data_IF_265733176259
#
_entry.id   IF_265733176259
#
_cell.length_a   1.000
_cell.length_b   1.000
_cell.length_c   1.000
_cell.angle_alpha   90.00
_cell.angle_beta   90.00
_cell.angle_gamma   90.00
#
_symmetry.space_group_name_H-M   'P 1'
#
loop_
_entity.id
_entity.type
_entity.pdbx_description
1 polymer ?
#
# COMPACT_ATOMS: atom_id res chain seq x y z
N UNK A 1 -3.65 7.69 -34.50
CA UNK A 1 -3.09 7.84 -32.54
C UNK A 1 -1.90 7.91 -32.74
N UNK A 2 -1.26 8.36 -32.22
CA UNK A 2 0.07 8.40 -32.15
C UNK A 2 0.58 6.90 -31.27
N UNK A 3 1.52 6.49 -31.15
CA UNK A 3 1.96 5.21 -30.38
C UNK A 3 1.75 5.87 -29.12
N UNK A 4 2.16 6.51 -28.89
CA UNK A 4 2.74 7.08 -27.57
C UNK A 4 1.17 7.48 -26.88
N UNK A 5 0.41 8.53 -27.63
CA UNK A 5 -0.84 8.55 -27.45
C UNK A 5 -1.93 6.84 -26.85
N UNK A 6 -1.48 6.27 -27.93
CA UNK A 6 -2.11 5.26 -27.35
C UNK A 6 -1.48 4.07 -25.97
N UNK A 7 -0.25 4.58 -25.65
CA UNK A 7 -0.09 3.87 -24.59
C UNK A 7 -0.22 4.74 -23.40
N UNK A 8 -0.53 5.82 -23.65
CA UNK A 8 -1.01 6.96 -22.28
C UNK A 8 -2.16 6.38 -21.73
N UNK A 9 -3.40 6.44 -23.32
CA UNK A 9 -4.29 6.14 -23.34
C UNK A 9 -4.87 4.93 -22.09
N UNK A 10 -4.30 3.95 -22.95
CA UNK A 10 -4.16 2.61 -22.29
C UNK A 10 -3.89 2.83 -20.71
N UNK A 11 -2.88 3.14 -20.44
CA UNK A 11 -2.23 3.41 -19.16
C UNK A 11 -3.49 3.96 -18.12
N UNK A 12 -4.13 4.97 -18.22
CA UNK A 12 -5.20 5.62 -17.75
C UNK A 12 -6.32 4.93 -17.54
N UNK A 13 -6.91 4.36 -19.13
CA UNK A 13 -7.80 3.33 -18.68
C UNK A 13 -8.01 2.17 -17.95
N UNK A 14 -6.77 1.23 -17.50
CA UNK A 14 -6.41 0.07 -16.55
C UNK A 14 -6.07 0.54 -15.09
N UNK A 15 -5.75 2.33 -15.39
CA UNK A 15 -5.89 2.68 -13.76
C UNK A 15 -6.81 2.67 -13.25
N UNK A 16 -8.26 3.50 -13.91
CA UNK A 16 -9.69 3.83 -13.60
C UNK A 16 -10.22 2.12 -13.26
N UNK A 17 -9.75 1.35 -14.60
CA UNK A 17 -10.77 0.30 -13.80
C UNK A 17 -10.32 -0.72 -12.92
N UNK A 18 -8.55 -0.57 -12.50
CA UNK A 18 -8.44 -0.89 -11.34
C UNK A 18 -8.98 -0.54 -9.83
N UNK A 19 -8.84 0.73 -10.02
CA UNK A 19 -9.50 1.65 -8.93
C UNK A 19 -11.00 1.58 -8.89
N UNK A 20 -11.80 1.48 -9.96
CA UNK A 20 -12.97 0.79 -9.86
C UNK A 20 -13.50 -0.62 -9.38
N UNK A 21 -12.56 -1.68 -9.44
CA UNK A 21 -12.39 -2.72 -9.15
C UNK A 21 -12.12 -3.21 -7.87
N UNK A 22 -11.58 -2.49 -7.28
CA UNK A 22 -10.48 -2.79 -6.05
C UNK A 22 -10.76 -1.75 -4.77
N UNK A 23 -11.07 -0.50 -5.50
CA UNK A 23 -11.87 0.45 -4.03
C UNK A 23 -13.10 0.95 -4.42
N UNK A 24 -13.75 0.65 -5.18
CA UNK A 24 -15.33 1.69 -5.54
C UNK A 24 -16.18 -0.39 -5.98
N UNK A 25 -15.28 -1.43 -5.59
CA UNK A 25 -15.85 -2.27 -5.57
C UNK A 25 -17.20 -2.84 -6.84
N UNK A 26 -17.14 -1.95 -8.06
CA UNK A 26 -17.39 -1.47 -9.30
C UNK A 26 -17.00 -1.75 -10.89
N UNK A 27 -16.74 -3.17 -10.52
CA UNK A 27 -16.42 -3.29 -12.15
C UNK A 27 -17.01 -2.98 -13.26
N UNK A 28 -16.20 -2.12 -14.30
CA UNK A 28 -16.76 -1.34 -15.74
C UNK A 28 -16.65 -2.92 -17.00
N UNK A 29 -15.45 -3.57 -16.60
CA UNK A 29 -15.25 -4.57 -17.77
C UNK A 29 -14.89 -5.87 -17.26
N UNK A 30 -15.04 -6.74 -18.03
CA UNK A 30 -15.23 -8.19 -17.72
C UNK A 30 -13.53 -8.24 -16.71
N UNK A 31 -13.40 -9.62 -16.32
CA UNK A 31 -11.57 -9.60 -16.03
C UNK A 31 -10.75 -10.19 -17.42
N UNK A 32 -11.74 -10.70 -18.36
CA UNK A 32 -11.21 -10.66 -19.55
C UNK A 32 -10.69 -9.80 -20.65
N UNK A 33 -10.97 -8.73 -21.02
CA UNK A 33 -11.23 -7.42 -21.60
C UNK A 33 -10.21 -6.53 -20.60
N UNK A 34 -10.20 -6.79 -19.39
CA UNK A 34 -9.35 -6.11 -18.56
C UNK A 34 -7.74 -7.03 -18.72
N UNK A 35 -7.45 -8.31 -18.84
CA UNK A 35 -6.41 -9.08 -19.13
C UNK A 35 -6.36 -8.73 -20.69
N UNK A 36 -7.10 -8.22 -21.83
CA UNK A 36 -7.01 -8.31 -23.14
C UNK A 36 -6.07 -6.87 -23.06
N UNK A 37 -6.51 -5.98 -22.38
CA UNK A 37 -6.08 -4.44 -22.60
C UNK A 37 -4.71 -4.25 -21.51
N UNK A 38 -4.35 -5.28 -20.59
CA UNK A 38 -3.28 -5.14 -19.64
C UNK A 38 -1.83 -5.95 -20.99
N UNK A 39 -2.21 -6.61 -21.43
CA UNK A 39 -1.47 -7.61 -22.40
C UNK A 39 -1.31 -6.70 -23.62
N UNK A 40 -2.50 -5.81 -24.11
CA UNK A 40 -2.05 -4.73 -25.48
C UNK A 40 -0.82 -3.68 -25.11
N UNK A 41 -1.02 -3.43 -23.04
CA UNK A 41 -0.20 -2.37 -23.26
C UNK A 41 0.83 -3.00 -22.91
N UNK A 42 1.21 -4.21 -22.57
CA UNK A 42 2.52 -4.62 -22.26
C UNK A 42 3.35 -5.09 -23.41
N UNK A 43 2.61 -5.51 -24.47
CA UNK A 43 3.35 -5.66 -26.04
C UNK A 43 3.85 -4.26 -26.56
N UNK A 44 2.80 -2.99 -26.26
CA UNK A 44 3.03 -1.82 -26.63
C UNK A 44 4.59 -1.24 -25.84
N UNK A 45 4.40 -1.13 -24.55
CA UNK A 45 5.91 -0.96 -23.67
C UNK A 45 6.93 -1.52 -23.96
N UNK A 46 6.64 -2.88 -24.08
CA UNK A 46 8.27 -3.85 -24.82
C UNK A 46 8.66 -3.15 -26.60
N UNK A 47 7.37 -3.03 -27.18
CA UNK A 47 7.88 -2.72 -28.43
C UNK A 47 8.69 -0.88 -28.52
N UNK A 48 8.35 -0.37 -27.41
CA UNK A 48 8.29 0.64 -27.39
C UNK A 48 9.20 1.30 -25.74
N UNK A 49 10.58 0.83 -25.48
CA UNK A 49 11.25 1.09 -24.27
C UNK A 49 11.17 2.43 -23.81
N UNK A 50 11.54 3.77 -24.91
CA UNK A 50 11.58 4.75 -24.31
C UNK A 50 10.34 5.64 -23.91
N UNK A 51 8.90 4.91 -23.96
CA UNK A 51 7.82 5.67 -23.21
C UNK A 51 7.71 4.91 -21.76
N UNK A 52 8.45 4.28 -21.68
CA UNK A 52 8.57 3.19 -20.36
C UNK A 52 8.00 4.15 -19.05
N UNK A 53 7.15 3.93 -18.01
CA UNK A 53 6.91 4.48 -16.81
C UNK A 53 6.78 3.73 -15.24
N UNK A 54 7.54 4.22 -14.86
CA UNK A 54 7.66 2.83 -13.71
C UNK A 54 6.23 2.64 -12.90
N UNK A 55 5.24 3.73 -13.07
CA UNK A 55 4.00 3.96 -12.84
C UNK A 55 2.88 3.13 -13.09
N UNK A 56 3.51 2.39 -14.28
CA UNK A 56 2.61 1.78 -15.35
C UNK A 56 1.75 0.52 -14.72
N UNK A 57 0.49 0.09 -15.17
CA UNK A 57 -0.32 -0.76 -14.61
C UNK A 57 0.66 -2.23 -14.79
N UNK A 58 1.57 -2.48 -16.33
CA UNK A 58 2.35 -3.26 -16.23
C UNK A 58 3.07 -3.89 -15.36
N UNK A 59 3.79 -2.77 -14.51
CA UNK A 59 4.84 -2.75 -13.40
C UNK A 59 3.95 -3.29 -11.93
N UNK A 60 2.82 -3.31 -12.28
CA UNK A 60 1.88 -4.72 -10.99
C UNK A 60 2.41 -6.28 -10.74
N UNK A 61 2.97 -6.55 -12.25
CA UNK A 61 3.62 -7.92 -11.95
C UNK A 61 5.02 -7.65 -11.73
N UNK A 62 5.35 -8.03 -10.62
CA UNK A 62 6.71 -8.49 -9.96
C UNK A 62 7.67 -8.89 -10.68
N UNK A 63 8.76 -8.26 -10.95
CA UNK A 63 9.94 -9.10 -11.34
C UNK A 63 10.94 -9.51 -10.41
N UNK A 64 11.33 -10.56 -10.90
CA UNK A 64 12.45 -11.62 -10.17
C UNK A 64 13.45 -11.33 -9.86
N UNK A 65 14.05 -10.01 -10.20
CA UNK A 65 15.32 -9.52 -9.96
C UNK A 65 15.56 -8.46 -8.54
N UNK A 66 15.05 -8.64 -7.75
CA UNK A 66 15.17 -8.01 -6.23
C UNK A 66 16.51 -8.13 -5.52
N UNK A 67 17.48 -7.43 -5.60
CA UNK A 67 18.65 -7.47 -4.50
C UNK A 67 18.21 -6.59 -3.01
N UNK A 68 18.77 -7.27 -2.08
CA UNK A 68 18.67 -6.63 -0.55
C UNK A 68 18.09 -5.03 -0.38
N UNK A 69 17.29 -5.13 0.55
CA UNK A 69 16.49 -3.97 0.55
C UNK A 69 17.46 -2.60 1.04
N UNK A 70 17.37 -1.50 0.53
CA UNK A 70 17.93 -0.21 0.67
C UNK A 70 17.03 0.09 2.02
N UNK A 71 17.82 0.43 3.00
CA UNK A 71 17.25 1.37 3.58
C UNK A 71 17.38 2.46 3.49
N UNK A 72 16.11 3.31 3.93
CA UNK A 72 15.50 4.45 3.92
C UNK A 72 15.10 5.38 5.26
N UNK A 73 15.98 6.43 5.56
CA UNK A 73 15.54 7.20 6.40
C UNK A 73 14.18 7.98 6.61
N UNK A 74 13.36 7.71 7.32
CA UNK A 74 11.94 8.52 7.75
C UNK A 74 12.36 9.91 7.66
N UNK A 75 10.91 10.89 6.96
CA UNK A 75 11.64 11.94 6.81
C UNK A 75 10.85 12.89 8.28
N UNK A 76 9.70 11.98 9.16
CA UNK A 76 9.08 11.89 10.45
C UNK A 76 9.43 10.44 10.91
N UNK A 77 9.84 10.22 11.92
CA UNK A 77 9.79 9.02 12.64
C UNK A 77 7.96 8.32 12.94
N UNK A 78 8.06 7.11 12.57
CA UNK A 78 7.41 6.56 12.56
C UNK A 78 7.22 6.34 14.02
N UNK A 79 6.29 6.43 14.93
CA UNK A 79 6.42 6.62 16.49
C UNK A 79 5.23 5.31 16.63
N UNK A 80 5.37 4.53 18.10
CA UNK A 80 4.48 3.11 18.16
C UNK A 80 3.44 4.10 18.92
N UNK A 81 2.08 3.32 19.07
CA UNK A 81 1.08 4.18 19.79
C UNK A 81 1.30 3.05 21.04
N UNK A 82 1.21 3.88 22.43
CA UNK A 82 0.86 3.16 23.83
C UNK A 82 -0.54 1.89 23.48
N UNK A 83 -0.20 1.54 24.78
CA UNK A 83 -1.50 0.38 25.01
C UNK A 83 -1.88 0.69 25.88
N UNK A 84 -3.95 0.53 26.27
CA UNK A 84 -4.54 0.76 27.28
C UNK A 84 -4.79 -0.72 27.53
N UNK A 85 -5.18 -1.14 28.81
CA UNK A 85 -5.59 -2.71 28.86
C UNK A 85 -6.27 -2.59 29.73
N UNK A 86 -6.74 -0.85 30.68
CA UNK A 86 -8.21 -1.50 31.31
C UNK A 86 -9.24 -0.01 31.40
N UNK A 87 -10.27 0.20 31.69
CA UNK A 87 -11.07 1.55 31.59
C UNK A 87 -10.49 2.76 32.35
N UNK A 88 -10.11 2.01 33.46
CA UNK A 88 -9.31 3.11 34.38
C UNK A 88 -8.22 3.88 33.26
N UNK A 89 -7.04 3.46 32.80
CA UNK A 89 -6.14 3.69 31.94
C UNK A 89 -7.04 4.61 30.51
N UNK A 90 -7.60 3.93 30.06
CA UNK A 90 -8.46 4.77 29.30
C UNK A 90 -8.74 5.98 29.98
N UNK A 91 -9.60 6.40 30.86
CA UNK A 91 -9.98 7.36 31.85
C UNK A 91 -8.86 8.26 31.70
N UNK A 92 -7.55 7.81 32.66
CA UNK A 92 -6.09 8.54 33.13
C UNK A 92 -6.26 9.11 31.51
N UNK A 93 -5.78 8.45 30.21
CA UNK A 93 -5.65 9.50 29.55
C UNK A 93 -6.38 10.33 29.19
N UNK A 94 -8.19 10.22 29.10
CA UNK A 94 -8.63 11.36 28.51
C UNK A 94 -8.07 12.59 29.61
N UNK A 95 -8.29 12.47 30.87
CA UNK A 95 -7.90 13.43 31.91
C UNK A 95 -7.02 14.08 31.77
N UNK A 96 -5.52 13.26 31.29
CA UNK A 96 -4.17 13.41 31.23
C UNK A 96 -4.79 14.56 29.53
N UNK A 97 -5.38 14.45 28.73
CA UNK A 97 -5.84 15.23 27.59
C UNK A 97 -6.70 16.44 27.78
N UNK A 98 -7.19 16.33 28.72
CA UNK A 98 -8.32 17.12 29.14
C UNK A 98 -7.88 18.08 30.02
N UNK A 99 -6.38 17.75 30.99
CA UNK A 99 -5.62 18.87 31.93
C UNK A 99 -5.08 19.95 31.10
N UNK A 100 -4.21 18.82 29.54
CA UNK A 100 -3.37 19.67 28.98
C UNK A 100 -3.93 20.90 27.96
N UNK A 101 -5.11 20.53 27.45
CA UNK A 101 -6.23 21.41 26.51
C UNK A 101 -6.82 22.75 27.56
N UNK A 102 -6.92 22.18 28.53
CA UNK A 102 -7.98 22.91 29.72
C UNK A 102 -9.07 23.17 29.10
N UNK A 103 -9.91 22.32 28.04
CA UNK A 103 -10.70 22.69 27.22
C UNK A 103 -12.01 21.09 26.79
N UNK A 104 -12.91 21.09 26.97
CA UNK A 104 -13.79 19.90 25.93
C UNK A 104 -13.29 19.03 25.05
N UNK A 105 -12.97 18.41 24.84
CA UNK A 105 -12.89 17.82 23.51
C UNK A 105 -13.36 16.45 22.59
N UNK A 106 -13.29 16.35 21.71
CA UNK A 106 -14.04 15.19 20.90
C UNK A 106 -12.83 13.89 20.89
N UNK A 107 -13.02 12.59 20.84
CA UNK A 107 -12.45 11.47 20.38
C UNK A 107 -13.01 11.07 19.48
N UNK A 108 -12.01 10.61 18.88
CA UNK A 108 -12.07 10.05 17.09
C UNK A 108 -11.60 8.12 17.24
N UNK A 109 -12.60 7.56 17.01
CA UNK A 109 -12.46 6.38 17.53
C UNK A 109 -12.21 5.75 16.27
N UNK A 110 -10.72 4.54 16.10
CA UNK A 110 -10.49 4.17 14.78
C UNK A 110 -10.45 2.65 15.06
N UNK A 111 -10.28 2.44 13.80
CA UNK A 111 -9.68 0.43 13.93
C UNK A 111 -8.34 0.32 13.94
N UNK A 112 -7.40 -0.37 14.89
CA UNK A 112 -6.19 -0.60 15.30
C UNK A 112 -5.79 -1.86 14.02
N UNK A 113 -5.61 -1.70 13.07
CA UNK A 113 -4.86 -2.78 12.21
C UNK A 113 -3.80 -3.55 12.65
N UNK A 114 -3.99 -4.77 12.78
CA UNK A 114 -3.14 -5.13 12.87
C UNK A 114 -2.38 -6.10 11.69
N UNK A 115 -1.19 -5.61 11.19
CA UNK A 115 -0.38 -6.36 9.92
C UNK A 115 1.15 -5.06 9.90
N UNK A 116 1.79 -4.73 8.91
CA UNK A 116 3.05 -4.03 8.77
C UNK A 116 3.05 -2.48 8.35
N UNK A 117 2.99 -1.98 9.41
CA UNK A 117 2.89 -0.28 9.36
C UNK A 117 4.27 0.26 7.92
N UNK A 118 3.71 1.12 7.05
CA UNK A 118 4.23 1.07 5.83
C UNK A 118 3.75 2.89 5.81
N UNK A 119 5.13 3.66 5.36
CA UNK A 119 4.87 4.85 4.75
C UNK A 119 4.85 4.95 3.29
N UNK A 120 4.08 5.71 2.59
CA UNK A 120 4.09 5.75 1.11
C UNK A 120 3.98 7.40 0.91
N UNK A 121 5.07 7.63 -0.42
CA UNK A 121 5.21 8.77 -0.34
C UNK A 121 4.78 8.93 -2.00
N UNK A 122 3.99 10.25 -1.92
CA UNK A 122 3.43 10.29 -3.51
C UNK A 122 3.89 11.80 -4.02
N UNK A 123 4.45 12.08 -5.57
CA UNK A 123 4.85 13.15 -6.33
C UNK A 123 3.97 13.13 -6.93
N UNK A 124 3.75 14.60 -7.40
CA UNK A 124 2.80 14.74 -8.73
C UNK A 124 1.40 13.64 -9.08
N UNK A 125 1.24 13.00 -7.83
CA UNK A 125 -0.21 12.37 -7.80
C UNK A 125 0.44 10.80 -8.36
N UNK A 126 1.95 10.71 -8.32
CA UNK A 126 2.24 9.12 -8.65
C UNK A 126 3.36 8.69 -7.38
N UNK A 127 3.26 7.23 -7.00
CA UNK A 127 3.87 6.26 -5.97
C UNK A 127 5.00 6.31 -6.66
N UNK A 128 6.19 6.94 -5.81
CA UNK A 128 7.20 7.21 -6.03
C UNK A 128 8.52 6.48 -4.64
N UNK A 129 7.73 6.05 -3.49
CA UNK A 129 8.78 5.70 -2.25
C UNK A 129 7.70 4.44 -1.65
N UNK A 130 8.42 3.35 -1.25
CA UNK A 130 7.70 2.85 -0.08
C UNK A 130 8.36 2.28 0.77
N UNK A 131 8.16 2.69 1.97
CA UNK A 131 9.40 2.36 2.88
C UNK A 131 8.07 1.69 4.51
N UNK A 132 8.82 0.58 4.67
CA UNK A 132 8.54 0.00 6.13
C UNK A 132 8.76 1.04 7.67
N UNK A 133 8.04 0.68 8.85
CA UNK A 133 8.34 0.85 9.78
C UNK A 133 9.87 1.02 10.00
N UNK A 134 10.57 -0.21 10.18
CA UNK A 134 12.20 -0.64 10.50
C UNK A 134 11.78 -0.46 12.29
N UNK A 135 13.19 0.32 12.50
CA UNK A 135 12.95 1.05 14.42
C UNK A 135 12.07 2.32 14.13
N UNK A 136 11.31 2.79 13.26
CA UNK A 136 10.62 4.10 13.17
C UNK A 136 11.59 5.47 13.12
N UNK A 137 13.10 4.91 12.89
CA UNK A 137 13.63 6.37 12.36
C UNK A 137 14.34 5.94 10.93
N UNK A 138 14.36 5.15 10.43
CA UNK A 138 14.72 4.30 9.12
C UNK A 138 13.80 2.80 8.80
N UNK A 139 13.68 2.43 7.09
CA UNK A 139 12.66 1.04 7.39
C UNK A 139 13.62 0.62 5.98
N UNK A 140 13.22 -0.43 5.27
CA UNK A 140 13.39 -0.74 4.41
C UNK A 140 12.58 -0.73 3.16
N UNK A 141 13.24 -0.15 2.05
CA UNK A 141 12.65 0.43 0.41
C UNK A 141 12.18 -1.06 0.28
N UNK A 142 10.67 -1.00 0.12
CA UNK A 142 9.54 -1.82 -0.59
C UNK A 142 8.81 -2.02 -1.84
N UNK A 143 9.72 -0.70 -2.59
CA UNK A 143 8.47 0.14 -3.25
C UNK A 143 8.16 -0.74 -4.24
N UNK A 144 8.71 -1.92 -4.72
CA UNK A 144 8.72 -2.98 -6.04
C UNK A 144 7.50 -3.81 -5.26
N UNK A 145 7.81 -4.12 -4.12
CA UNK A 145 6.56 -5.33 -3.90
C UNK A 145 5.18 -4.31 -3.05
N UNK A 146 5.28 -3.09 -3.01
CA UNK A 146 4.29 -2.29 -2.48
C UNK A 146 3.64 -2.06 -3.78
N UNK A 147 3.79 -1.94 -4.98
CA UNK A 147 3.12 -1.72 -6.11
C UNK A 147 2.59 -2.63 -6.55
N UNK A 148 3.14 -3.66 -6.26
CA UNK A 148 1.75 -5.20 -6.40
C UNK A 148 0.32 -5.45 -5.66
N UNK A 149 0.59 -4.28 -4.87
CA UNK A 149 -0.66 -4.50 -3.58
C UNK A 149 -1.78 -3.84 -4.45
N UNK A 150 -2.23 -4.49 -5.15
CA UNK A 150 -3.80 -3.73 -5.77
C UNK A 150 -4.67 -2.80 -5.04
N UNK A 151 -4.98 -2.41 -3.71
CA UNK A 151 -5.74 -1.38 -2.94
C UNK A 151 -4.82 -0.08 -3.21
N UNK A 152 -3.22 0.21 -3.24
CA UNK A 152 -3.07 0.90 -3.50
C UNK A 152 -2.32 1.58 -5.05
N UNK A 153 -3.11 2.79 -5.25
CA UNK A 153 -3.11 2.92 -6.15
C UNK A 153 -1.22 3.63 -6.74
N UNK A 154 -1.35 3.40 -7.96
CA UNK A 154 0.33 3.88 -8.28
C UNK A 154 0.37 5.13 -8.72
N UNK A 155 -0.97 5.73 -9.47
CA UNK A 155 -1.16 7.00 -9.82
C UNK A 155 -2.77 7.48 -9.08
N UNK A 156 -2.93 8.63 -8.67
CA UNK A 156 -3.83 8.86 -8.23
C UNK A 156 -4.90 9.91 -9.14
N UNK A 157 -6.02 9.56 -9.04
CA UNK A 157 -7.15 10.04 -10.11
C UNK A 157 -7.78 11.19 -9.29
N UNK A 158 -8.03 12.26 -10.53
CA UNK A 158 -8.34 13.50 -10.00
C UNK A 158 -7.13 14.51 -9.80
N UNK A 159 -6.87 15.99 -9.67
CA UNK A 159 -6.09 16.76 -9.40
C UNK A 159 -5.76 17.71 -8.25
N UNK A 160 -7.06 17.15 -7.27
CA UNK A 160 -7.38 17.73 -5.79
C UNK A 160 -6.05 16.99 -4.65
N UNK A 161 -4.86 17.18 -4.33
CA UNK A 161 -3.77 16.14 -4.14
C UNK A 161 -2.38 16.83 -3.76
N UNK A 162 -1.80 17.24 -2.99
CA UNK A 162 -0.85 18.01 -3.00
C UNK A 162 0.68 17.38 -4.05
N UNK A 163 1.47 18.77 -4.33
CA UNK A 163 2.17 18.25 -5.37
C UNK A 163 3.22 16.88 -5.01
N UNK A 164 3.52 16.90 -3.42
CA UNK A 164 4.34 15.96 -2.29
C UNK A 164 3.70 15.58 -1.22
N UNK A 165 3.17 14.83 -0.92
CA UNK A 165 2.72 14.06 0.74
C UNK A 165 3.16 12.29 0.98
N UNK A 166 3.33 12.03 1.88
CA UNK A 166 3.23 11.13 2.78
C UNK A 166 2.41 10.52 3.17
N UNK A 167 2.03 9.17 3.07
CA UNK A 167 0.68 8.73 3.43
C UNK A 167 0.86 7.51 4.38
N UNK A 168 0.88 7.29 5.48
CA UNK A 168 0.36 6.07 6.31
C UNK A 168 -0.50 4.96 6.46
N UNK A 169 0.11 4.21 6.57
CA UNK A 169 -1.19 2.76 6.94
C UNK A 169 -0.38 1.66 7.33
N UNK A 170 -1.24 0.45 7.11
CA UNK A 170 -1.39 -0.56 7.50
C UNK A 170 -0.85 -1.47 6.58
N UNK A 171 -0.15 -2.56 5.83
CA UNK A 171 -0.15 -3.74 5.25
C UNK A 171 -1.02 -4.65 5.67
N UNK A 172 -1.73 -5.51 5.25
CA UNK A 172 -2.70 -6.51 5.64
C UNK A 172 -2.52 -7.74 4.67
N UNK A 173 -2.23 -8.83 5.79
CA UNK A 173 -2.42 -10.44 4.50
C UNK A 173 -4.26 -10.71 5.21
N UNK A 174 -5.75 -10.37 4.28
CA UNK A 174 -6.78 -10.75 4.39
C UNK A 174 -6.77 -12.33 4.65
N UNK A 175 -7.62 -12.48 5.69
CA UNK A 175 -7.36 -13.68 6.34
C UNK A 175 -7.97 -15.23 5.66
N UNK A 176 -8.58 -14.95 4.69
CA UNK A 176 -8.70 -16.09 3.59
C UNK A 176 -7.65 -16.44 2.78
N UNK A 177 -6.94 -15.10 2.34
CA UNK A 177 -5.60 -15.57 2.01
C UNK A 177 -4.38 -16.35 2.52
N UNK A 178 -4.56 -15.94 4.16
CA UNK A 178 -3.98 -16.45 5.17
C UNK A 178 -4.22 -17.40 5.19
N UNK A 179 -5.09 -18.31 5.20
CA UNK A 179 -5.41 -20.08 5.00
C UNK A 179 -5.34 -20.21 4.54
N UNK A 180 -5.43 -20.17 3.07
CA UNK A 180 -4.83 -20.74 1.53
C UNK A 180 -3.61 -20.79 2.08
N UNK A 181 -2.73 -19.99 2.27
CA UNK A 181 -1.08 -20.07 1.93
C UNK A 181 -0.66 -21.15 3.41
N UNK A 182 -1.42 -21.50 4.29
CA UNK A 182 -1.23 -22.59 5.48
C UNK A 182 -1.89 -23.17 5.25
N UNK A 183 -2.72 -23.92 4.31
CA UNK A 183 -3.00 -25.05 3.52
C UNK A 183 -2.04 -25.66 2.45
N UNK A 184 -1.47 -24.78 2.07
CA UNK A 184 -0.44 -25.11 0.78
C UNK A 184 0.75 -25.52 1.43
N UNK A 185 1.17 -24.75 2.77
CA UNK A 185 2.45 -25.08 3.70
C UNK A 185 2.44 -26.48 4.01
N UNK A 186 1.01 -26.76 4.83
CA UNK A 186 0.96 -27.94 5.21
C UNK A 186 1.33 -28.82 4.37
N UNK A 187 0.52 -28.93 3.13
CA UNK A 187 0.44 -30.14 2.04
C UNK A 187 1.99 -29.47 1.34
N UNK A 188 2.77 -29.18 1.76
CA UNK A 188 4.03 -29.18 1.42
C UNK A 188 5.09 -29.84 2.69
N UNK A 189 4.20 -29.96 4.09
CA UNK A 189 5.12 -30.46 5.25
C UNK A 189 5.98 -28.92 5.70
N UNK A 190 5.40 -27.62 5.56
CA UNK A 190 6.34 -26.82 5.87
C UNK A 190 5.49 -26.07 6.84
N UNK A 191 6.59 -25.11 7.78
CA UNK A 191 6.56 -24.88 9.05
C UNK A 191 5.55 -23.62 8.58
N UNK A 192 4.30 -23.66 9.23
CA UNK A 192 2.94 -22.79 8.92
C UNK A 192 3.25 -21.02 9.53
N UNK A 193 2.87 -20.20 8.98
CA UNK A 193 2.35 -19.05 9.77
C UNK A 193 2.20 -19.01 10.88
N UNK A 194 2.11 -17.90 11.70
CA UNK A 194 1.70 -18.18 12.94
C UNK A 194 0.54 -17.00 13.26
N UNK A 195 0.53 -16.26 12.40
CA UNK A 195 -0.48 -15.29 12.41
C UNK A 195 -0.37 -14.24 10.89
N UNK A 196 -2.07 -13.40 10.28
CA UNK A 196 -1.81 -12.78 8.95
C UNK A 196 -0.82 -11.62 9.27
N UNK A 197 -0.34 -11.31 10.44
CA UNK A 197 0.48 -9.78 10.46
C UNK A 197 1.70 -10.16 9.89
N UNK A 198 2.14 -11.26 10.33
CA UNK A 198 3.76 -12.45 10.28
C UNK A 198 4.06 -13.06 8.85
N UNK A 199 2.87 -13.10 8.02
CA UNK A 199 2.32 -13.29 7.03
C UNK A 199 2.57 -12.54 5.66
N UNK A 200 1.83 -11.54 6.79
CA UNK A 200 1.77 -9.98 5.88
C UNK A 200 3.94 -9.00 5.70
N UNK A 201 3.77 -9.34 6.71
CA UNK A 201 5.50 -8.72 6.94
C UNK A 201 6.38 -9.58 6.33
N UNK A 202 6.54 -10.78 6.41
CA UNK A 202 7.26 -11.57 6.00
C UNK A 202 7.04 -11.41 4.02
N UNK A 203 6.00 -11.55 3.50
CA UNK A 203 5.60 -11.59 2.16
C UNK A 203 6.00 -9.98 1.65
N UNK A 204 6.12 -9.21 1.98
CA UNK A 204 6.04 -8.12 2.10
C UNK A 204 7.64 -7.71 1.83
N UNK A 205 8.66 -8.64 3.13
CA UNK A 205 10.12 -8.30 2.48
C UNK A 205 10.76 -9.44 1.92
N UNK A 206 9.84 -10.43 1.02
CA UNK A 206 10.54 -11.28 -0.35
C UNK A 206 10.95 -10.51 -1.36
N UNK A 207 12.61 -11.10 -1.63
CA UNK A 207 13.15 -10.42 -2.75
C UNK A 207 12.61 -10.83 -4.26
N UNK A 208 11.35 -11.77 -4.32
CA UNK A 208 10.57 -11.83 -5.37
C UNK A 208 9.83 -11.11 -5.29
N UNK A 209 9.14 -9.90 -6.05
CA UNK A 209 7.87 -9.63 -5.99
C UNK A 209 6.77 -10.08 -6.67
N UNK A 210 7.03 -11.28 -8.05
CA UNK A 210 6.23 -11.96 -8.37
C UNK A 210 5.20 -12.99 -7.41
N UNK A 211 6.37 -13.06 -6.78
CA UNK A 211 5.35 -13.96 -5.29
C UNK A 211 4.84 -13.10 -4.36
N UNK A 212 5.24 -12.39 -3.98
CA UNK A 212 4.58 -10.89 -3.39
C UNK A 212 3.10 -10.56 -4.04
N UNK A 213 3.25 -10.38 -5.53
CA UNK A 213 1.83 -10.41 -6.00
C UNK A 213 0.93 -10.96 -5.69
N UNK A 214 1.31 -12.69 -5.83
CA UNK A 214 0.37 -14.01 -5.77
C UNK A 214 -0.08 -14.05 -4.23
N UNK A 215 0.21 -13.34 -3.46
CA UNK A 215 0.11 -13.72 -2.05
C UNK A 215 -1.26 -12.17 -1.97
N UNK A 216 -1.54 -11.43 -2.91
CA UNK A 216 -2.61 -10.64 -2.45
C UNK A 216 -2.85 -10.02 -1.53
N UNK A 217 -1.65 -9.14 -0.48
CA UNK A 217 -1.67 -8.37 0.03
C UNK A 217 -2.48 -7.17 -0.01
N UNK A 218 -3.22 -6.45 1.54
CA UNK A 218 -3.72 -5.23 1.29
C UNK A 218 -3.72 -4.36 2.18
N UNK A 219 -4.09 -3.43 1.76
CA UNK A 219 -3.70 -1.95 2.55
C UNK A 219 -4.69 -0.90 3.09
N UNK A 220 -4.85 -0.59 4.47
CA UNK A 220 -5.37 0.58 4.79
C UNK A 220 -4.62 1.78 5.69
N UNK A 221 -4.90 2.94 4.39
CA UNK A 221 -4.21 3.65 4.62
C UNK A 221 -4.97 5.11 6.14
N UNK A 222 -4.18 5.62 6.93
CA UNK A 222 -4.92 6.10 7.79
C UNK A 222 -4.80 7.59 8.68
N UNK A 223 -3.01 7.74 7.94
CA UNK A 223 -2.56 8.67 8.44
C UNK A 223 -1.75 10.00 7.65
N UNK A 224 -2.15 10.98 6.81
CA UNK A 224 -1.41 12.05 5.89
C UNK A 224 -0.54 12.41 6.59
N UNK A 225 0.85 13.07 6.35
CA UNK A 225 1.51 13.85 6.80
C UNK A 225 1.95 14.80 5.84
N UNK A 226 2.01 16.29 6.25
CA UNK A 226 2.42 17.24 5.83
C UNK A 226 1.10 18.35 4.87
N UNK A 227 0.14 17.98 4.83
CA UNK A 227 -0.73 18.88 4.25
C UNK A 227 -1.01 19.78 5.67
N UNK A 228 -0.29 20.77 5.02
CA UNK A 228 -0.43 21.71 6.18
C UNK A 228 -1.45 22.17 6.69
N UNK A 229 -1.50 22.07 8.46
CA UNK A 229 -2.99 22.62 8.89
C UNK A 229 -4.18 21.90 8.29
N UNK A 230 -4.65 20.96 7.55
CA UNK A 230 -5.65 20.15 7.53
C UNK A 230 -5.32 19.37 8.82
N UNK A 231 -6.40 19.84 9.81
CA UNK A 231 -7.33 19.34 10.36
C UNK A 231 -7.75 18.42 9.83
N UNK A 232 -7.64 17.03 10.17
CA UNK A 232 -8.46 15.77 9.77
C UNK A 232 -10.28 16.14 10.70
N UNK A 233 -10.97 17.11 9.59
CA UNK A 233 -12.15 17.18 10.07
C UNK A 233 -13.60 16.18 9.06
#
# INVERSE_FOLDING_TARGET
MDIKEKIEELRAELHRHNYNYYVLNAPEISDKEFDDKMRELQDLEQAHPEYKDENSPTMRVGSDLNKNFTQVAHKYPMLSLANTYSEAEVTDFYDRVRKALNEDFEICCEMKYDGTSISLTYENGKLVRAVTRGDGEKGDDVTDNVKTIRSIPLVLHGDNYPASFEIRGEILMPWEVFEELNREKEAREEPLFANPRNAASGTLKLQNSSIVASRKLDAYLYYLLEIGRASCR
#
